data_IF_420430050160
#
_entry.id   IF_420430050160
#
_cell.length_a   1.000
_cell.length_b   1.000
_cell.length_c   1.000
_cell.angle_alpha   90.00
_cell.angle_beta   90.00
_cell.angle_gamma   90.00
#
_symmetry.space_group_name_H-M   'P 1'
#
loop_
_entity.id
_entity.type
_entity.pdbx_description
1 polymer ?
#
# COMPACT_ATOMS: atom_id res chain seq x y z
N UNK A 1 5.15 10.48 15.46
CA UNK A 1 5.76 9.55 14.76
C UNK A 1 7.21 9.02 15.06
N UNK A 2 6.99 7.58 15.91
CA UNK A 2 8.64 6.75 15.57
C UNK A 2 8.71 6.78 13.85
N UNK A 3 9.76 7.02 13.89
CA UNK A 3 10.58 6.83 12.38
C UNK A 3 11.21 5.30 13.45
N UNK A 4 11.75 4.50 12.38
CA UNK A 4 12.83 3.23 12.74
C UNK A 4 14.09 4.49 13.28
N UNK A 5 14.57 4.30 14.43
CA UNK A 5 15.81 4.70 14.62
C UNK A 5 17.02 4.98 13.82
N UNK A 6 17.05 6.20 13.32
CA UNK A 6 18.34 6.68 12.32
C UNK A 6 19.47 6.34 13.37
N UNK A 7 19.74 5.44 12.53
CA UNK A 7 21.08 4.95 13.07
C UNK A 7 22.15 4.07 12.99
N UNK A 8 22.63 3.45 13.05
CA UNK A 8 23.52 2.44 13.01
C UNK A 8 22.58 1.16 12.08
N UNK A 9 22.87 0.67 10.70
CA UNK A 9 22.32 -0.40 10.63
C UNK A 9 21.00 0.27 9.31
N UNK A 10 20.68 1.34 9.49
CA UNK A 10 19.19 1.63 8.70
C UNK A 10 20.06 2.41 7.93
N UNK A 11 19.71 2.09 6.06
CA UNK A 11 20.54 3.27 5.13
C UNK A 11 18.64 4.19 4.97
N UNK A 12 19.19 5.33 4.02
CA UNK A 12 17.84 6.29 4.09
C UNK A 12 16.74 5.41 3.20
N UNK A 13 15.90 5.83 3.66
CA UNK A 13 14.50 5.29 3.23
C UNK A 13 14.12 5.28 2.10
N UNK A 14 13.32 4.65 1.08
CA UNK A 14 13.04 4.34 -0.41
C UNK A 14 11.12 5.18 0.09
N UNK A 15 11.28 6.46 -0.70
CA UNK A 15 9.73 6.51 -0.24
C UNK A 15 9.22 6.14 -1.99
N UNK A 16 7.80 6.08 -2.02
CA UNK A 16 7.25 5.43 -2.95
C UNK A 16 5.38 6.05 -3.50
N UNK A 17 5.36 7.16 -3.71
CA UNK A 17 3.77 7.74 -3.72
C UNK A 17 3.18 7.75 -4.78
N UNK A 18 2.16 7.07 -5.22
CA UNK A 18 1.29 7.61 -6.22
C UNK A 18 -0.42 7.09 -5.81
N UNK A 19 -1.14 7.59 -6.60
CA UNK A 19 -2.71 7.65 -6.37
C UNK A 19 -3.16 6.77 -7.66
N UNK A 20 -4.37 6.18 -7.01
CA UNK A 20 -4.65 4.97 -7.76
C UNK A 20 -6.30 5.77 -8.45
N UNK A 21 -6.65 5.89 -9.34
CA UNK A 21 -7.79 6.93 -9.82
C UNK A 21 -8.98 6.08 -9.75
N UNK A 22 -9.55 5.70 -8.37
CA UNK A 22 -10.62 5.10 -8.48
C UNK A 22 -11.45 5.04 -7.38
N UNK A 23 -12.88 4.63 -7.24
CA UNK A 23 -13.41 5.19 -6.20
C UNK A 23 -14.40 3.65 -5.04
N UNK A 24 -13.45 3.77 -4.01
CA UNK A 24 -13.62 2.69 -3.21
C UNK A 24 -14.98 3.33 -2.14
N UNK A 25 -15.79 2.05 -2.12
CA UNK A 25 -16.93 2.20 -1.25
C UNK A 25 -17.28 1.77 -0.19
N UNK A 26 -18.07 1.71 1.06
CA UNK A 26 -18.30 0.84 1.70
C UNK A 26 -18.76 -0.44 1.37
N UNK A 27 -17.88 -1.70 1.65
CA UNK A 27 -19.10 -2.90 2.03
C UNK A 27 -19.53 -3.32 2.61
N UNK A 28 -19.51 -2.72 3.93
CA UNK A 28 -20.56 -2.68 4.78
C UNK A 28 -21.86 -2.35 4.14
N UNK A 29 -22.15 -1.37 3.55
CA UNK A 29 -23.48 -0.97 2.72
C UNK A 29 -23.69 -1.30 1.36
N UNK A 30 -22.83 -1.64 1.06
CA UNK A 30 -23.38 -2.51 -0.77
C UNK A 30 -24.16 -3.49 -0.22
N UNK A 31 -25.14 -3.61 -1.18
CA UNK A 31 -26.21 -4.59 -1.22
C UNK A 31 -25.62 -5.49 -3.22
N UNK A 32 -24.97 -4.96 -3.73
CA UNK A 32 -24.37 -5.53 -4.99
C UNK A 32 -23.88 -6.72 -4.86
N UNK A 33 -24.66 -7.52 -6.16
CA UNK A 33 -24.38 -9.27 -6.37
C UNK A 33 -22.97 -8.99 -5.74
N UNK A 34 -22.72 -10.19 -5.55
CA UNK A 34 -20.85 -11.06 -5.28
C UNK A 34 -20.41 -10.67 -6.75
N UNK A 35 -20.81 -11.26 -8.07
CA UNK A 35 -20.29 -10.99 -9.23
C UNK A 35 -19.94 -9.33 -9.31
N UNK A 36 -20.48 -8.50 -8.90
CA UNK A 36 -20.38 -7.13 -9.21
C UNK A 36 -19.09 -6.53 -8.67
N UNK A 37 -19.63 -7.08 -7.02
CA UNK A 37 -18.04 -6.58 -6.18
C UNK A 37 -16.74 -7.38 -6.36
N UNK A 38 -16.88 -8.65 -7.17
CA UNK A 38 -15.46 -9.12 -7.81
C UNK A 38 -15.47 -8.36 -8.95
N UNK A 39 -16.27 -7.67 -9.93
CA UNK A 39 -15.91 -7.25 -10.80
C UNK A 39 -15.08 -5.86 -10.28
N UNK A 40 -15.41 -5.12 -8.83
CA UNK A 40 -14.28 -4.01 -8.79
C UNK A 40 -13.31 -4.11 -8.29
N UNK A 41 -13.37 -5.58 -7.24
CA UNK A 41 -12.30 -5.51 -6.77
C UNK A 41 -10.82 -5.84 -8.07
N UNK A 42 -11.13 -6.45 -8.88
CA UNK A 42 -10.42 -6.86 -9.77
C UNK A 42 -9.61 -5.72 -10.87
N UNK A 43 -10.92 -4.93 -10.96
CA UNK A 43 -10.68 -3.95 -11.40
C UNK A 43 -9.75 -2.47 -10.62
N UNK A 44 -9.86 -3.15 -8.97
CA UNK A 44 -8.89 -1.56 -8.54
C UNK A 44 -7.60 -2.42 -8.56
N UNK A 45 -7.54 -3.87 -8.54
CA UNK A 45 -6.15 -4.32 -8.60
C UNK A 45 -5.64 -3.88 -9.89
N UNK A 46 -5.98 -4.13 -10.82
CA UNK A 46 -6.37 -4.04 -11.67
C UNK A 46 -5.14 -2.42 -12.43
N UNK A 47 -6.00 -1.74 -11.49
CA UNK A 47 -5.56 -0.22 -12.03
C UNK A 47 -4.39 0.32 -10.53
N UNK A 48 -4.09 -0.15 -9.63
CA UNK A 48 -3.28 -0.09 -8.82
C UNK A 48 -2.00 -1.16 -9.21
N UNK A 49 -1.94 -2.01 -9.88
CA UNK A 49 -0.81 -2.73 -10.61
C UNK A 49 -0.40 -1.85 -11.65
N UNK A 50 -1.11 -1.45 -12.61
CA UNK A 50 -0.68 -0.07 -13.34
C UNK A 50 0.03 1.29 -12.76
N UNK A 51 -0.92 1.78 -12.17
CA UNK A 51 -0.34 3.05 -11.06
C UNK A 51 1.14 2.82 -10.79
N UNK A 52 1.39 1.22 -10.49
CA UNK A 52 2.53 0.99 -9.76
C UNK A 52 3.44 0.97 -10.76
N UNK A 53 3.19 -0.18 -11.93
CA UNK A 53 4.20 -0.39 -13.09
C UNK A 53 4.60 0.95 -13.39
N UNK A 54 3.47 2.08 -13.27
CA UNK A 54 3.94 3.39 -14.33
C UNK A 54 4.80 4.14 -13.36
N UNK A 55 5.03 3.88 -12.12
CA UNK A 55 5.59 4.71 -10.94
C UNK A 55 6.96 4.15 -11.02
N UNK A 56 7.04 2.67 -10.64
CA UNK A 56 8.11 2.04 -10.40
C UNK A 56 8.91 1.36 -11.70
N UNK A 57 8.48 0.84 -12.70
CA UNK A 57 9.14 0.26 -13.59
C UNK A 57 8.34 -1.07 -14.18
N UNK A 58 8.27 -1.50 -15.08
CA UNK A 58 7.54 -2.64 -15.99
C UNK A 58 7.83 -3.57 -15.21
N UNK A 59 8.68 -4.25 -14.78
CA UNK A 59 8.96 -5.32 -14.08
C UNK A 59 8.56 -6.04 -12.95
N UNK A 60 7.74 -4.91 -12.44
CA UNK A 60 6.59 -5.72 -10.90
C UNK A 60 7.75 -6.07 -10.07
N UNK A 61 9.06 -5.49 -9.73
CA UNK A 61 10.24 -5.87 -9.53
C UNK A 61 9.47 -5.83 -7.89
N UNK A 62 9.93 -6.86 -6.93
CA UNK A 62 9.47 -6.45 -5.70
C UNK A 62 10.48 -5.60 -4.69
N UNK A 63 10.05 -4.20 -4.47
CA UNK A 63 11.31 -3.77 -4.25
C UNK A 63 11.49 -3.75 -2.48
N UNK A 64 10.90 -4.44 -1.83
CA UNK A 64 11.29 -5.22 -0.78
C UNK A 64 12.06 -6.35 -0.25
N UNK A 65 12.96 -6.10 0.01
CA UNK A 65 14.13 -6.76 0.89
C UNK A 65 13.52 -7.78 1.96
N UNK A 66 13.02 -7.42 2.66
CA UNK A 66 12.72 -8.68 3.98
C UNK A 66 13.01 -7.36 4.43
N UNK A 67 13.43 -6.17 4.80
CA UNK A 67 13.35 -5.56 6.09
C UNK A 67 11.51 -4.62 5.99
N UNK A 68 11.69 -3.58 7.01
CA UNK A 68 10.24 -2.85 7.27
C UNK A 68 10.10 -2.17 6.34
N UNK A 69 8.48 -1.77 6.31
CA UNK A 69 7.59 -1.00 5.64
C UNK A 69 6.76 -0.38 5.70
N UNK A 70 5.94 1.06 5.47
CA UNK A 70 5.26 1.26 6.25
C UNK A 70 3.94 1.88 4.89
N UNK A 71 3.31 1.62 4.74
CA UNK A 71 1.78 1.82 4.00
C UNK A 71 1.10 2.65 4.38
N UNK A 72 1.03 4.01 3.65
CA UNK A 72 -0.27 4.84 3.87
C UNK A 72 -1.06 4.75 3.37
N UNK A 73 -2.20 4.58 3.12
CA UNK A 73 -3.19 4.84 2.26
C UNK A 73 -4.25 5.83 2.54
N UNK A 74 -4.23 6.55 1.65
CA UNK A 74 -5.55 8.04 1.78
C UNK A 74 -6.54 8.03 0.79
N UNK A 75 -7.64 7.84 1.63
CA UNK A 75 -8.94 7.80 0.65
C UNK A 75 -9.10 9.55 0.23
N UNK A 76 -9.23 9.66 -0.71
CA UNK A 76 -9.51 10.93 -1.21
C UNK A 76 -11.30 11.03 -2.01
N UNK A 77 -12.09 11.26 -1.17
CA UNK A 77 -13.43 11.16 -1.58
C UNK A 77 -14.16 12.09 -0.70
N UNK A 78 -15.58 12.32 -1.42
CA UNK A 78 -16.31 13.87 -0.46
C UNK A 78 -17.53 12.83 0.65
N UNK A 79 -17.31 12.05 0.78
CA UNK A 79 -17.80 11.03 1.57
C UNK A 79 -17.09 10.65 2.83
N UNK A 80 -17.37 10.37 3.66
CA UNK A 80 -16.63 9.98 4.53
C UNK A 80 -17.18 8.54 5.59
N UNK A 81 -15.98 7.19 5.20
CA UNK A 81 -16.07 6.27 5.81
C UNK A 81 -16.64 6.13 7.69
N UNK A 82 -16.80 5.43 8.06
CA UNK A 82 -16.49 4.86 9.64
C UNK A 82 -15.02 4.48 9.58
N UNK A 83 -14.23 4.55 10.86
CA UNK A 83 -13.01 3.95 10.86
C UNK A 83 -13.25 2.45 10.55
N UNK A 84 -14.09 1.50 10.71
CA UNK A 84 -14.13 0.28 10.76
C UNK A 84 -14.40 -0.38 9.17
N UNK A 85 -15.11 0.62 8.54
CA UNK A 85 -15.22 0.44 7.16
C UNK A 85 -14.48 1.05 6.51
N UNK A 86 -13.28 2.03 6.44
CA UNK A 86 -11.97 2.38 5.68
C UNK A 86 -11.10 1.35 5.33
N UNK A 87 -10.57 0.57 5.93
CA UNK A 87 -9.51 -0.24 5.92
C UNK A 87 -10.43 -1.57 5.27
N UNK A 88 -11.51 -1.77 4.96
CA UNK A 88 -12.00 -3.02 4.11
C UNK A 88 -12.45 -2.17 2.93
N UNK A 89 -12.72 -1.00 2.55
CA UNK A 89 -13.09 -0.37 1.70
C UNK A 89 -11.33 -0.74 0.88
N UNK A 90 -10.54 -0.54 0.89
CA UNK A 90 -9.09 -0.60 0.51
C UNK A 90 -8.53 -2.03 0.46
N UNK A 91 -9.11 -3.00 0.92
CA UNK A 91 -8.67 -4.11 0.94
C UNK A 91 -8.06 -4.55 -0.75
N UNK A 92 -8.91 -4.50 -1.86
CA UNK A 92 -8.52 -5.00 -3.04
C UNK A 92 -6.85 -4.17 -3.14
N UNK A 93 -6.79 -2.85 -2.93
CA UNK A 93 -5.42 -2.00 -3.40
C UNK A 93 -4.29 -2.80 -2.49
N UNK A 94 -4.73 -2.98 -1.07
CA UNK A 94 -3.77 -3.18 -0.33
C UNK A 94 -3.29 -4.67 -0.84
N UNK A 95 -4.26 -5.72 -1.14
CA UNK A 95 -3.82 -6.81 -1.35
C UNK A 95 -2.63 -6.48 -2.31
N UNK A 96 -3.01 -5.93 -4.02
CA UNK A 96 -2.29 -5.67 -4.64
C UNK A 96 -0.87 -5.10 -4.79
N UNK A 97 -1.09 -4.05 -3.44
CA UNK A 97 0.54 -3.16 -3.64
C UNK A 97 1.64 -4.43 -2.45
N UNK A 98 0.64 -5.54 -1.94
CA UNK A 98 1.12 -6.29 -0.81
C UNK A 98 2.69 -7.37 -2.13
N UNK A 99 1.48 -7.93 -3.33
CA UNK A 99 1.80 -8.30 -4.10
C UNK A 99 2.85 -7.82 -4.89
N UNK A 100 2.66 -6.67 -5.24
CA UNK A 100 3.79 -6.05 -5.73
C UNK A 100 4.96 -5.58 -5.16
N UNK A 101 5.14 -5.77 -3.71
CA UNK A 101 6.04 -5.66 -3.06
C UNK A 101 7.15 -6.95 -2.58
N UNK A 102 6.00 -7.99 -3.07
CA UNK A 102 6.45 -9.42 -2.96
C UNK A 102 5.95 -9.87 -1.78
N UNK A 103 5.03 -9.16 -0.28
CA UNK A 103 5.68 -9.86 0.90
C UNK A 103 3.86 -10.19 0.84
N UNK A 104 3.58 -10.96 2.18
CA UNK A 104 2.44 -11.68 2.83
C UNK A 104 1.37 -9.92 3.16
N UNK A 105 0.63 -9.45 2.77
CA UNK A 105 -0.13 -8.23 3.61
C UNK A 105 -0.32 -8.61 5.17
N UNK A 106 -0.20 -9.69 6.00
CA UNK A 106 -0.25 -9.99 6.73
C UNK A 106 1.13 -9.85 7.71
N UNK A 107 1.97 -9.43 7.35
CA UNK A 107 3.42 -10.13 7.41
C UNK A 107 3.52 -8.94 8.46
N UNK A 108 3.93 -8.84 9.44
CA UNK A 108 4.63 -7.78 10.72
C UNK A 108 5.68 -6.53 10.83
N UNK A 109 6.15 -7.11 9.30
CA UNK A 109 7.09 -6.18 8.95
C UNK A 109 6.69 -5.17 7.43
N UNK A 110 4.89 -5.20 7.82
CA UNK A 110 5.22 -4.07 6.96
C UNK A 110 3.63 -3.32 7.86
N UNK A 111 3.77 -2.19 8.18
CA UNK A 111 2.60 -1.61 8.86
C UNK A 111 1.67 -0.64 7.86
N UNK A 112 0.46 -1.00 7.98
CA UNK A 112 -0.92 -0.30 7.55
C UNK A 112 -1.37 0.45 7.55
N UNK A 113 -1.30 1.87 7.59
CA UNK A 113 -2.39 2.88 7.76
C UNK A 113 -3.18 3.28 7.21
N UNK A 114 -4.40 4.08 7.50
CA UNK A 114 -5.42 4.44 7.03
C UNK A 114 -6.18 5.80 7.12
N UNK A 115 -6.22 6.26 6.04
CA UNK A 115 -6.31 8.02 6.24
C UNK A 115 -7.11 8.14 5.46
N UNK A 116 -8.10 9.38 5.50
CA UNK A 116 -9.02 10.09 4.73
C UNK A 116 -8.82 11.43 4.39
N UNK A 117 -9.10 11.97 2.66
CA UNK A 117 -9.11 13.19 2.90
C UNK A 117 -10.68 13.53 2.00
N UNK A 118 -11.44 14.58 2.20
CA UNK A 118 -12.58 15.24 2.20
C UNK A 118 -12.33 15.58 0.26
N UNK A 119 -11.40 15.95 -0.14
CA UNK A 119 -10.47 16.15 -1.13
C UNK A 119 -10.58 15.81 -2.53
N UNK A 120 -10.98 16.05 -3.60
CA UNK A 120 -11.05 14.85 -5.00
C UNK A 120 -10.99 13.78 -4.76
N UNK A 121 -10.42 12.68 -5.20
CA UNK A 121 -11.00 11.38 -5.32
C UNK A 121 -9.65 10.49 -5.74
N UNK A 122 -9.72 9.12 -5.18
CA UNK A 122 -8.89 8.33 -5.62
C UNK A 122 -8.40 7.73 -4.51
N UNK A 123 -7.56 6.62 -4.17
CA UNK A 123 -6.80 6.54 -3.51
C UNK A 123 -5.09 6.74 -3.32
N UNK A 124 -4.48 7.54 -2.22
CA UNK A 124 -2.86 8.10 -2.51
C UNK A 124 -2.25 6.76 -1.69
N UNK A 125 -1.26 6.15 -2.04
CA UNK A 125 -0.32 5.47 -1.34
C UNK A 125 0.84 5.44 -1.43
N UNK A 126 1.59 6.02 0.03
CA UNK A 126 2.56 6.44 0.35
C UNK A 126 3.45 4.94 0.87
N UNK A 127 4.55 4.83 0.54
CA UNK A 127 4.97 3.25 0.86
C UNK A 127 6.58 3.76 0.84
N UNK A 128 7.04 3.53 2.30
CA UNK A 128 8.39 4.28 2.81
C UNK A 128 8.94 2.55 3.09
N UNK A 129 9.95 2.35 2.71
CA UNK A 129 10.87 1.02 2.48
C UNK A 129 12.33 1.57 3.34
N UNK A 130 12.42 1.13 5.14
CA UNK A 130 13.53 0.98 5.19
C UNK A 130 14.44 -0.54 4.67
N UNK A 131 15.75 -0.11 4.49
CA UNK A 131 16.50 -1.37 4.21
C UNK A 131 17.60 -1.30 5.41
N UNK A 132 17.91 -2.45 6.03
CA UNK A 132 19.21 -2.95 6.41
C UNK A 132 20.53 -2.68 5.87
N UNK A 133 21.21 -1.78 6.56
CA UNK A 133 22.56 -1.73 5.78
C UNK A 133 23.12 -3.50 6.10
N UNK A 134 23.96 -3.80 5.19
CA UNK A 134 24.65 -5.31 5.36
C UNK A 134 25.46 -5.39 7.30
N UNK A 135 25.47 -5.92 7.51
CA UNK A 135 25.97 -6.31 8.70
C UNK A 135 27.37 -6.52 8.33
N UNK A 136 28.45 -6.03 9.35
CA UNK A 136 29.76 -6.36 9.02
C UNK A 136 30.37 -7.83 8.75
N UNK A 137 29.93 -8.20 9.09
CA UNK A 137 29.53 -10.12 9.10
C UNK A 137 29.44 -10.20 7.57
N UNK A 138 28.22 -9.76 7.01
CA UNK A 138 28.04 -9.67 5.40
C UNK A 138 28.48 -9.23 4.43
N UNK A 139 29.45 -8.17 5.03
CA UNK A 139 30.26 -7.31 4.16
C UNK A 139 31.76 -7.60 4.03
N UNK A 140 32.26 -8.81 4.61
CA UNK A 140 32.70 -9.65 4.58
C UNK A 140 33.24 -10.89 3.83
N UNK A 141 32.12 -11.09 3.07
CA UNK A 141 31.51 -11.98 2.42
C UNK A 141 31.41 -11.50 0.93
#
# INVERSE_FOLDING_TARGET
MSTPTQGAGIGRPLEIVFRVDVMTVSLANEHAHWRVRQRRAKHERLQTRLTWIATCGVKGRPLYTGECARVVLTRHSRGRLDSDNLPVSMKSIRDEIAACLGIDDRSDRVEWLYRQASDGKGVEARITIWQAQPSLLEAQW
#
